data_IF_683627576864
#
_entry.id   IF_683627576864
#
_cell.length_a   1.000
_cell.length_b   1.000
_cell.length_c   1.000
_cell.angle_alpha   90.00
_cell.angle_beta   90.00
_cell.angle_gamma   90.00
#
_symmetry.space_group_name_H-M   'P 1'
#
loop_
_entity.id
_entity.type
_entity.pdbx_description
1 polymer ?
#
# COMPACT_ATOMS: atom_id res chain seq x y z
N UNK A 1 21.57 13.79 -9.51
CA UNK A 1 22.45 13.82 -8.53
C UNK A 1 22.06 12.79 -7.36
N UNK A 2 22.93 12.46 -6.46
CA UNK A 2 22.63 11.34 -5.38
C UNK A 2 22.81 12.21 -3.72
N UNK A 3 22.33 12.61 -3.63
CA UNK A 3 22.30 14.02 -2.26
C UNK A 3 21.83 12.78 -1.56
N UNK A 4 22.56 12.43 -0.39
CA UNK A 4 21.85 11.96 1.02
C UNK A 4 20.89 12.86 1.99
N UNK A 5 19.90 12.81 1.23
CA UNK A 5 18.42 13.59 1.98
C UNK A 5 17.48 12.89 2.26
N UNK A 6 16.54 13.00 3.41
CA UNK A 6 15.48 12.00 3.57
C UNK A 6 14.06 12.98 3.73
N UNK A 7 13.03 12.91 2.65
CA UNK A 7 12.19 13.86 3.29
C UNK A 7 11.31 12.43 3.35
N UNK A 8 10.98 13.22 5.09
CA UNK A 8 9.99 12.59 5.58
C UNK A 8 8.61 13.64 5.23
N UNK A 9 7.58 12.73 4.78
CA UNK A 9 6.39 13.76 4.67
C UNK A 9 5.25 12.87 5.94
N UNK A 10 4.95 14.18 6.31
CA UNK A 10 3.83 13.62 7.27
C UNK A 10 2.45 14.48 6.61
N UNK A 11 1.20 13.73 6.73
CA UNK A 11 -0.09 14.07 6.58
C UNK A 11 -0.59 13.57 4.91
N UNK A 12 -0.34 12.24 4.37
CA UNK A 12 0.09 11.59 3.50
C UNK A 12 -1.57 11.12 3.46
N UNK A 13 -1.86 10.87 2.35
CA UNK A 13 -3.17 10.60 1.94
C UNK A 13 -4.77 10.91 2.84
N UNK A 14 -5.57 10.37 2.95
CA UNK A 14 -6.91 10.43 3.40
C UNK A 14 -6.56 10.68 4.71
N UNK A 15 -5.41 10.94 5.58
CA UNK A 15 -5.22 10.38 6.91
C UNK A 15 -5.24 12.19 7.94
N UNK A 16 -5.61 13.21 6.78
CA UNK A 16 -5.93 14.43 7.17
C UNK A 16 -7.42 15.28 6.91
N UNK A 17 -8.21 14.15 7.38
CA UNK A 17 -9.93 13.33 6.90
C UNK A 17 -10.81 15.05 6.73
N UNK A 18 -9.94 16.02 8.08
CA UNK A 18 -10.44 16.78 8.67
C UNK A 18 -10.66 17.92 7.76
N UNK A 19 -9.32 18.53 7.18
CA UNK A 19 -9.18 19.76 6.56
C UNK A 19 -9.47 19.22 5.25
N UNK A 20 -9.74 18.11 4.84
CA UNK A 20 -9.87 17.76 3.17
C UNK A 20 -8.96 18.33 2.30
N UNK A 21 -9.33 18.13 1.02
CA UNK A 21 -8.28 18.19 -0.27
C UNK A 21 -7.17 19.08 -0.12
N UNK A 22 -7.43 20.05 0.58
CA UNK A 22 -5.92 20.74 0.54
C UNK A 22 -5.15 20.23 1.25
N UNK A 23 -5.21 19.14 1.77
CA UNK A 23 -3.81 18.76 2.88
C UNK A 23 -4.48 17.23 2.40
N UNK A 24 -4.48 16.72 1.59
CA UNK A 24 -4.91 15.24 1.15
C UNK A 24 -3.75 14.85 -0.08
N UNK A 25 -2.78 14.58 0.31
CA UNK A 25 -1.99 14.27 -0.45
C UNK A 25 -1.56 13.06 -1.23
N UNK A 26 -2.31 12.74 -2.21
CA UNK A 26 -2.78 11.45 -2.87
C UNK A 26 -1.83 11.25 -4.49
N UNK A 27 -0.99 12.08 -5.00
CA UNK A 27 0.32 12.06 -6.05
C UNK A 27 1.24 12.02 -5.69
N UNK A 28 1.71 12.08 -4.33
CA UNK A 28 3.16 12.12 -3.91
C UNK A 28 3.86 10.95 -4.01
N UNK A 29 3.77 9.51 -4.17
CA UNK A 29 4.48 8.63 -4.25
C UNK A 29 4.87 8.31 -5.97
N UNK A 30 3.16 8.96 -6.93
CA UNK A 30 3.86 8.81 -8.52
C UNK A 30 4.86 9.90 -8.37
N UNK A 31 5.10 11.32 -7.98
CA UNK A 31 6.02 12.13 -8.37
C UNK A 31 7.03 11.39 -7.67
N UNK A 32 7.15 11.01 -6.46
CA UNK A 32 8.48 10.50 -5.90
C UNK A 32 9.35 9.38 -6.65
N UNK A 33 8.10 8.83 -7.40
CA UNK A 33 8.58 7.25 -8.29
C UNK A 33 8.97 7.47 -9.52
N UNK A 34 8.92 8.99 -9.92
CA UNK A 34 9.84 9.63 -11.29
C UNK A 34 10.84 9.63 -10.97
N UNK A 35 11.60 10.18 -9.63
CA UNK A 35 12.89 10.63 -9.38
C UNK A 35 13.85 9.25 -9.66
N UNK A 36 14.72 9.48 -10.81
CA UNK A 36 15.65 8.17 -10.65
C UNK A 36 16.48 7.30 -9.80
N UNK A 37 17.03 8.62 -8.88
CA UNK A 37 17.45 7.80 -7.43
C UNK A 37 16.81 7.62 -6.24
N UNK A 38 15.63 8.48 -6.28
CA UNK A 38 14.83 8.51 -4.93
C UNK A 38 14.38 7.22 -4.53
N UNK A 39 14.34 6.90 -3.20
CA UNK A 39 13.94 5.97 -2.35
C UNK A 39 12.65 6.18 -1.96
N UNK A 40 11.55 5.62 -2.43
CA UNK A 40 10.16 5.73 -2.12
C UNK A 40 9.29 4.78 -1.18
N UNK A 41 9.03 4.87 0.34
CA UNK A 41 8.60 3.99 1.62
C UNK A 41 7.56 4.84 2.45
N UNK A 42 6.56 4.00 2.28
CA UNK A 42 5.88 4.11 3.06
C UNK A 42 4.96 3.15 3.74
N UNK A 43 5.28 3.16 5.22
CA UNK A 43 5.06 2.34 6.41
C UNK A 43 3.53 1.51 5.87
N UNK A 44 3.18 0.87 7.15
CA UNK A 44 1.90 0.67 7.29
C UNK A 44 1.03 0.95 8.28
N UNK A 45 2.31 1.09 9.50
CA UNK A 45 1.71 1.49 10.64
C UNK A 45 2.65 1.98 11.52
N UNK A 46 2.66 2.20 12.21
CA UNK A 46 3.68 2.92 13.74
C UNK A 46 4.98 2.02 14.04
N UNK A 47 4.20 0.61 13.95
CA UNK A 47 5.96 -0.34 14.55
C UNK A 47 6.43 -0.05 13.10
N UNK A 48 5.61 -0.40 11.61
CA UNK A 48 6.89 -0.41 10.56
C UNK A 48 7.23 0.88 10.59
N UNK A 49 6.98 2.02 11.45
CA UNK A 49 8.10 3.22 11.06
C UNK A 49 8.89 3.37 11.95
N UNK A 50 9.22 2.24 13.14
CA UNK A 50 9.82 2.00 13.82
C UNK A 50 11.37 1.32 13.64
N UNK A 51 10.79 0.59 12.38
CA UNK A 51 11.54 -0.80 11.56
C UNK A 51 12.45 0.26 10.60
N UNK A 52 11.67 1.40 9.87
CA UNK A 52 11.83 1.54 8.51
C UNK A 52 12.84 2.95 8.85
N UNK A 53 12.81 3.62 10.06
CA UNK A 53 13.88 4.73 10.00
C UNK A 53 14.62 4.73 10.39
N UNK A 54 15.35 3.87 11.49
CA UNK A 54 16.93 3.25 11.40
C UNK A 54 17.38 3.17 10.29
N UNK A 55 16.69 2.14 9.25
CA UNK A 55 17.03 1.62 7.60
C UNK A 55 17.25 3.15 7.19
N UNK A 56 16.07 3.56 6.92
CA UNK A 56 16.44 5.24 6.33
C UNK A 56 17.24 6.26 6.70
N UNK A 57 18.05 5.99 7.95
CA UNK A 57 18.70 6.82 7.88
C UNK A 57 20.43 6.34 8.00
N UNK A 58 20.39 4.92 7.85
CA UNK A 58 21.81 4.61 7.22
C UNK A 58 22.29 4.65 6.15
N UNK A 59 20.94 4.14 4.88
CA UNK A 59 20.63 4.35 3.67
C UNK A 59 21.39 5.94 3.23
N UNK A 60 22.64 5.53 1.92
CA UNK A 60 23.58 6.36 1.53
C UNK A 60 22.41 7.28 0.22
N UNK A 61 22.35 8.13 -0.05
CA UNK A 61 20.88 8.57 -1.24
C UNK A 61 20.20 9.40 -0.72
N UNK A 62 18.81 10.07 -1.71
CA UNK A 62 17.87 10.54 -1.33
C UNK A 62 16.95 9.25 -0.89
N UNK A 63 16.01 9.59 0.10
CA UNK A 63 14.64 8.95 0.45
C UNK A 63 14.24 9.53 0.86
N UNK A 64 11.90 9.16 0.37
CA UNK A 64 11.22 9.50 0.98
C UNK A 64 10.32 8.71 1.82
N UNK A 65 10.31 9.23 2.77
CA UNK A 65 9.17 8.36 3.66
C UNK A 65 7.91 8.85 3.63
N UNK A 66 6.75 8.05 3.67
CA UNK A 66 5.16 8.56 3.45
C UNK A 66 4.68 8.62 4.61
N UNK A 67 4.30 9.24 5.26
CA UNK A 67 3.99 8.94 6.98
C UNK A 67 2.31 9.59 7.09
N UNK A 68 1.30 8.96 7.81
CA UNK A 68 0.37 9.54 7.68
C UNK A 68 0.02 10.46 9.20
N UNK A 69 -0.72 11.57 8.97
CA UNK A 69 -1.03 12.18 10.76
C UNK A 69 -1.73 11.13 11.92
N UNK A 70 -2.85 10.88 11.28
CA UNK A 70 -3.72 10.26 12.35
C UNK A 70 -3.16 8.40 12.65
N UNK A 71 -3.83 8.42 13.68
CA UNK A 71 -3.51 6.99 14.00
C UNK A 71 -3.90 5.59 13.51
N UNK A 72 -2.58 5.37 12.90
CA UNK A 72 -3.23 3.78 12.57
C UNK A 72 -3.16 2.74 13.18
N UNK A 73 -4.20 1.83 12.83
CA UNK A 73 -4.96 0.66 13.58
C UNK A 73 -2.84 -0.49 13.58
N UNK A 74 -2.91 -1.21 14.49
CA UNK A 74 -1.89 -2.06 14.39
C UNK A 74 -2.07 -3.29 13.32
N UNK A 75 -1.34 -3.13 12.55
CA UNK A 75 -0.97 -4.21 11.68
C UNK A 75 0.15 -5.11 10.97
N UNK A 76 1.62 -4.27 12.06
CA UNK A 76 2.68 -5.04 11.86
C UNK A 76 3.55 -5.50 13.40
N UNK A 77 2.49 -4.74 14.11
CA UNK A 77 2.60 -5.28 15.76
C UNK A 77 3.26 -6.48 16.34
N UNK A 78 2.73 -7.53 16.25
CA UNK A 78 3.17 -8.53 16.50
C UNK A 78 4.02 -9.18 15.16
N UNK A 79 4.55 -8.74 14.51
CA UNK A 79 5.12 -9.24 13.61
C UNK A 79 6.87 -9.44 13.54
N UNK A 80 7.45 -10.26 13.78
CA UNK A 80 8.82 -10.15 13.81
C UNK A 80 10.11 -10.41 12.28
N UNK A 81 9.98 -9.13 11.37
CA UNK A 81 10.92 -9.29 10.66
C UNK A 81 12.17 -7.87 10.85
N UNK A 82 13.07 -8.16 10.15
CA UNK A 82 14.09 -7.11 9.74
C UNK A 82 13.64 -6.07 8.60
N UNK A 83 13.51 -5.08 8.53
CA UNK A 83 13.29 -3.90 7.63
C UNK A 83 14.15 -3.96 6.64
N UNK A 84 13.88 -3.78 5.63
CA UNK A 84 15.05 -4.17 4.54
C UNK A 84 14.62 -3.32 3.09
N UNK A 85 14.86 -2.53 2.51
CA UNK A 85 14.51 -1.57 1.23
C UNK A 85 14.46 -2.56 0.42
N UNK A 86 13.31 -2.30 -0.49
CA UNK A 86 12.76 -2.91 -1.53
C UNK A 86 12.63 -4.60 -1.18
N UNK A 87 12.13 -5.19 0.30
CA UNK A 87 11.40 -6.45 0.72
C UNK A 87 9.79 -6.08 0.39
N UNK A 88 9.22 -7.41 0.81
CA UNK A 88 7.87 -7.40 0.68
C UNK A 88 7.47 -8.05 1.83
N UNK A 89 6.30 -8.02 2.98
CA UNK A 89 6.00 -8.85 3.96
C UNK A 89 4.98 -9.27 3.85
N UNK A 90 5.03 -10.26 3.74
CA UNK A 90 3.86 -11.58 4.31
C UNK A 90 3.00 -11.12 5.32
N UNK A 91 1.43 -10.68 5.18
CA UNK A 91 1.05 -10.26 6.60
C UNK A 91 -0.24 -11.79 6.84
N UNK A 92 -0.62 -12.23 5.90
CA UNK A 92 -1.71 -13.45 5.94
C UNK A 92 -1.17 -13.88 4.60
N UNK A 93 -1.01 -15.44 4.68
CA UNK A 93 -1.08 -16.49 3.73
C UNK A 93 -2.58 -16.67 2.73
N UNK A 94 -2.20 -17.26 1.77
CA UNK A 94 -3.19 -17.45 0.20
C UNK A 94 -2.79 -17.39 -1.10
N UNK A 95 -3.39 -18.05 -1.93
CA UNK A 95 -3.28 -18.67 -3.04
C UNK A 95 -4.55 -18.62 -3.60
N UNK A 96 -5.67 -18.27 -3.56
CA UNK A 96 -6.42 -17.86 -4.41
C UNK A 96 -6.70 -16.62 -5.23
N UNK A 97 -6.14 -15.74 -4.48
CA UNK A 97 -5.93 -14.17 -4.80
C UNK A 97 -4.85 -13.21 -3.51
N UNK A 98 -4.61 -12.50 -3.87
CA UNK A 98 -3.55 -11.68 -2.79
C UNK A 98 -3.95 -10.15 -2.97
N UNK A 99 -3.95 -9.64 -1.81
CA UNK A 99 -3.40 -8.40 -1.58
C UNK A 99 -2.41 -7.62 -1.69
N UNK A 100 -1.76 -6.62 -2.31
CA UNK A 100 -1.14 -6.06 -2.37
C UNK A 100 -0.58 -4.18 -1.25
N UNK A 101 -0.53 -3.86 -0.68
CA UNK A 101 -1.08 -2.23 -0.05
C UNK A 101 0.58 -2.16 0.81
N UNK A 102 0.02 -0.63 1.50
CA UNK A 102 0.71 0.04 2.08
C UNK A 102 -0.49 1.24 3.17
N UNK A 103 0.14 1.20 4.20
CA UNK A 103 -0.54 2.13 4.86
C UNK A 103 -2.04 1.72 5.65
N UNK A 104 -3.03 2.33 6.16
CA UNK A 104 -4.35 1.89 6.53
C UNK A 104 -4.89 1.47 5.75
N UNK A 105 -5.29 0.87 4.65
CA UNK A 105 -5.84 0.13 3.83
C UNK A 105 -5.62 -1.44 3.94
N UNK A 106 -4.09 -1.37 4.42
CA UNK A 106 -3.70 -2.95 4.64
C UNK A 106 -4.68 -3.57 5.83
N UNK A 107 -4.74 -2.55 6.81
CA UNK A 107 -5.77 -3.06 7.90
C UNK A 107 -7.35 -3.69 7.29
N UNK A 108 -8.07 -2.68 6.38
CA UNK A 108 -9.33 -3.73 5.87
C UNK A 108 -8.81 -4.50 5.01
N UNK A 109 -7.50 -4.63 4.12
CA UNK A 109 -7.49 -6.14 3.59
C UNK A 109 -7.21 -7.03 4.69
N UNK A 110 -6.66 -7.62 5.51
CA UNK A 110 -6.40 -7.96 6.35
C UNK A 110 -7.70 -8.29 7.36
N UNK A 111 -8.51 -7.69 6.92
CA UNK A 111 -9.87 -7.74 7.81
C UNK A 111 -10.62 -8.19 6.60
N UNK A 112 -10.58 -8.55 5.62
CA UNK A 112 -11.00 -8.86 4.40
C UNK A 112 -10.74 -10.20 4.39
N UNK A 113 -8.97 -10.30 4.27
CA UNK A 113 -8.79 -11.92 3.92
C UNK A 113 -9.38 -13.14 5.07
N UNK A 114 -9.39 -12.32 6.33
CA UNK A 114 -10.07 -13.09 7.36
C UNK A 114 -11.38 -13.57 7.31
N UNK A 115 -12.40 -12.80 6.80
CA UNK A 115 -14.14 -12.74 6.17
C UNK A 115 -14.17 -13.66 5.33
N UNK A 116 -13.30 -13.62 4.34
CA UNK A 116 -13.03 -14.39 3.19
C UNK A 116 -12.42 -16.36 3.40
N UNK A 117 -11.89 -16.14 3.89
CA UNK A 117 -11.00 -17.42 4.89
C UNK A 117 -12.39 -18.12 5.56
N UNK A 118 -13.45 -17.95 6.48
CA UNK A 118 -14.45 -18.22 6.85
C UNK A 118 -15.44 -18.55 5.73
N UNK A 119 -15.47 -18.06 4.28
CA UNK A 119 -15.96 -18.63 3.41
C UNK A 119 -15.52 -19.11 2.68
N UNK A 120 -14.38 -19.73 3.04
CA UNK A 120 -13.04 -20.76 1.99
C UNK A 120 -12.19 -20.30 0.54
N UNK A 121 -12.31 -18.90 0.94
CA UNK A 121 -11.35 -18.43 -0.17
C UNK A 121 -10.24 -18.05 0.77
N UNK A 122 -8.89 -18.17 -0.02
CA UNK A 122 -8.07 -18.03 0.65
C UNK A 122 -7.09 -16.32 0.22
N UNK A 123 -7.32 -15.55 0.33
CA UNK A 123 -6.73 -14.54 0.05
C UNK A 123 -5.67 -14.26 0.99
N UNK A 124 -4.48 -14.18 0.16
CA UNK A 124 -3.30 -13.30 0.48
C UNK A 124 -3.18 -11.54 0.91
N UNK A 125 -2.13 -11.52 2.25
CA UNK A 125 -2.05 -10.06 2.28
C UNK A 125 -0.54 -10.21 2.46
N UNK A 126 -0.76 -8.93 1.69
CA UNK A 126 1.18 -8.28 1.67
C UNK A 126 1.48 -6.95 1.83
N UNK A 127 2.25 -7.15 2.59
CA UNK A 127 2.98 -5.45 2.66
C UNK A 127 4.10 -5.04 1.62
N UNK A 128 3.74 -3.88 1.33
CA UNK A 128 4.71 -2.93 -0.19
C UNK A 128 5.33 -2.17 0.92
N UNK A 129 6.30 -1.98 1.79
CA UNK A 129 6.61 -0.80 2.26
C UNK A 129 7.39 -0.38 1.76
N UNK A 130 8.08 -0.65 0.65
CA UNK A 130 8.91 -0.13 -0.47
C UNK A 130 8.26 -0.09 -1.63
N UNK A 131 8.03 1.03 -2.16
CA UNK A 131 7.54 1.26 -4.06
C UNK A 131 8.68 1.59 -4.87
N UNK A 132 9.82 2.15 -4.30
CA UNK A 132 11.08 1.98 -5.17
C UNK A 132 12.29 2.21 -4.76
N UNK A 133 13.02 1.57 -5.06
CA UNK A 133 13.07 0.01 -5.73
C UNK A 133 12.23 -1.04 -4.93
N UNK A 134 11.54 -1.74 -5.70
CA UNK A 134 10.42 -2.80 -5.13
C UNK A 134 11.25 -4.14 -5.74
N UNK A 135 11.04 -5.11 -4.64
CA UNK A 135 11.45 -6.66 -5.32
C UNK A 135 10.17 -7.09 -6.58
N UNK A 136 11.10 -7.01 -7.41
CA UNK A 136 10.43 -7.66 -9.12
C UNK A 136 10.27 -8.87 -8.98
N UNK A 137 11.51 -9.83 -8.37
CA UNK A 137 11.30 -11.31 -8.04
C UNK A 137 10.02 -11.82 -7.41
N UNK A 138 10.24 -11.13 -5.91
CA UNK A 138 8.53 -11.48 -5.15
C UNK A 138 7.74 -10.68 -5.92
N UNK A 139 7.57 -10.08 -6.14
CA UNK A 139 6.37 -9.42 -7.37
C UNK A 139 5.86 -10.66 -7.96
N UNK A 140 6.91 -10.74 -9.30
CA UNK A 140 6.66 -12.24 -10.07
C UNK A 140 6.33 -13.50 -10.01
N UNK A 141 7.31 -13.62 -8.44
CA UNK A 141 6.89 -14.97 -8.23
C UNK A 141 5.63 -14.95 -7.49
N UNK A 142 4.92 -14.25 -6.85
CA UNK A 142 3.49 -14.07 -6.39
C UNK A 142 2.87 -13.97 -7.45
N UNK A 143 2.72 -13.57 -7.96
CA UNK A 143 1.72 -12.96 -9.66
C UNK A 143 1.67 -14.00 -10.22
N UNK A 144 3.10 -15.08 -10.56
CA UNK A 144 2.88 -16.12 -10.74
C UNK A 144 2.22 -17.39 -10.60
N UNK A 145 2.18 -17.85 -9.06
CA UNK A 145 1.33 -18.33 -8.38
C UNK A 145 -0.25 -18.02 -8.46
N UNK A 146 -0.54 -16.64 -7.85
CA UNK A 146 -2.01 -16.54 -7.74
C UNK A 146 -2.86 -16.10 -8.82
N UNK A 147 -2.35 -15.40 -10.21
CA UNK A 147 -2.64 -14.45 -11.08
C UNK A 147 -3.64 -13.77 -11.46
N UNK A 148 -4.26 -13.19 -10.14
CA UNK A 148 -5.11 -12.64 -9.74
C UNK A 148 -4.65 -11.85 -7.93
N UNK A 149 -4.18 -10.56 -8.23
CA UNK A 149 -3.79 -9.29 -7.80
C UNK A 149 -4.69 -8.00 -7.80
N UNK A 150 -4.72 -7.35 -6.10
CA UNK A 150 -5.99 -6.71 -6.19
C UNK A 150 -4.62 -5.82 -5.50
N UNK A 151 -4.78 -4.03 -5.84
CA UNK A 151 -3.15 -3.28 -4.87
C UNK A 151 -4.66 -2.08 -4.39
N UNK A 152 -4.21 -1.81 -2.65
CA UNK A 152 -4.57 -0.92 -2.20
C UNK A 152 -3.72 -0.41 -1.82
N UNK A 153 -4.16 1.03 -2.13
CA UNK A 153 -3.52 2.47 -1.51
C UNK A 153 -4.23 3.78 -1.24
N UNK A 154 -4.13 4.27 -0.47
CA UNK A 154 -4.46 5.81 -0.16
C UNK A 154 -3.73 7.11 -1.30
N UNK A 155 -3.57 6.61 -2.43
CA UNK A 155 -2.90 7.23 -3.66
C UNK A 155 -3.82 7.04 -4.87
N UNK A 156 -3.65 8.40 -5.61
CA UNK A 156 -4.53 7.79 -7.15
C UNK A 156 -3.95 6.61 -7.68
N UNK A 157 -4.81 6.13 -8.41
CA UNK A 157 -4.16 5.07 -9.19
C UNK A 157 -3.45 5.08 -10.02
N UNK A 158 -2.86 6.24 -10.46
CA UNK A 158 -2.23 6.70 -11.88
C UNK A 158 -0.83 6.76 -10.99
N UNK A 159 0.24 6.21 -11.49
CA UNK A 159 1.48 6.46 -10.83
C UNK A 159 1.96 5.85 -9.36
N UNK A 160 0.97 5.30 -8.76
CA UNK A 160 1.27 4.78 -7.34
C UNK A 160 1.53 3.85 -7.31
N UNK A 161 1.54 2.63 -6.47
CA UNK A 161 1.84 1.33 -6.05
C UNK A 161 1.52 0.24 -7.16
N UNK A 162 0.09 0.29 -7.45
CA UNK A 162 -0.41 -0.19 -8.25
C UNK A 162 -0.50 -0.14 -9.69
N UNK A 163 0.14 1.10 -10.47
CA UNK A 163 1.03 1.36 -11.74
C UNK A 163 2.19 0.57 -11.58
N UNK A 164 3.09 0.47 -10.21
CA UNK A 164 4.65 0.09 -10.40
C UNK A 164 4.12 -1.98 -10.39
N UNK A 165 3.15 -2.33 -9.83
CA UNK A 165 3.02 -3.87 -9.98
C UNK A 165 2.59 -4.22 -11.18
N UNK A 166 1.49 -3.32 -12.19
CA UNK A 166 0.84 -3.60 -13.19
C UNK A 166 2.36 -3.86 -14.28
N UNK A 167 2.84 -2.65 -14.51
CA UNK A 167 4.34 -2.62 -15.19
C UNK A 167 4.58 -4.07 -14.77
N UNK A 168 4.71 -4.55 -13.98
CA UNK A 168 5.75 -5.39 -13.93
C UNK A 168 5.38 -7.49 -14.07
N UNK A 169 4.07 -6.69 -13.90
CA UNK A 169 2.97 -8.48 -14.20
C UNK A 169 1.94 -8.20 -15.28
N UNK A 170 2.47 -7.66 -16.05
CA UNK A 170 1.59 -6.98 -17.41
C UNK A 170 1.57 -8.11 -17.67
N UNK A 171 0.45 -8.69 -18.97
CA UNK A 171 0.39 -10.10 -20.13
C UNK A 171 0.37 -11.40 -19.18
N UNK A 172 0.50 -11.30 -17.93
CA UNK A 172 0.55 -12.77 -17.06
C UNK A 172 -0.38 -12.83 -15.92
N UNK A 173 -0.89 -11.32 -15.18
CA UNK A 173 -1.82 -11.54 -14.50
C UNK A 173 -2.59 -10.71 -14.19
N UNK A 174 -3.42 -10.65 -13.58
CA UNK A 174 -4.53 -9.69 -13.51
C UNK A 174 -4.26 -8.44 -12.50
N UNK A 175 -4.77 -7.09 -12.71
CA UNK A 175 -4.33 -6.28 -11.14
C UNK A 175 -5.84 -5.51 -11.17
N UNK A 176 -5.77 -5.39 -10.03
CA UNK A 176 -7.46 -4.64 -10.01
C UNK A 176 -6.39 -3.75 -8.75
N UNK A 177 -6.81 -2.34 -9.25
CA UNK A 177 -6.14 -1.08 -8.41
C UNK A 177 -7.16 -0.83 -7.97
N UNK A 178 -7.63 -0.46 -6.21
CA UNK A 178 -8.30 0.22 -5.30
C UNK A 178 -7.37 1.58 -5.16
N UNK A 179 -7.67 2.48 -5.37
CA UNK A 179 -7.06 3.62 -4.83
C UNK A 179 -8.66 5.14 -4.90
N UNK A 180 -7.44 5.92 -4.69
CA UNK A 180 -8.39 7.25 -4.76
C UNK A 180 -8.71 8.07 -5.98
N UNK A 181 -9.52 7.98 -6.72
CA UNK A 181 -9.91 8.52 -7.92
C UNK A 181 -10.49 9.74 -7.89
N UNK A 182 -9.70 10.71 -8.47
CA UNK A 182 -10.30 12.09 -8.43
C UNK A 182 -9.48 12.90 -7.42
N UNK A 183 -9.82 13.92 -7.23
CA UNK A 183 -10.01 15.27 -5.95
C UNK A 183 -9.99 14.89 -5.11
N UNK A 184 -9.47 14.33 -3.78
CA UNK A 184 -10.34 14.56 -2.44
C UNK A 184 -11.41 15.98 -2.50
N UNK A 185 -12.38 15.28 -2.73
CA UNK A 185 -13.63 16.33 -2.52
C UNK A 185 -14.36 16.95 -1.21
N UNK A 186 -13.80 15.40 -0.22
CA UNK A 186 -14.58 15.64 1.06
C UNK A 186 -13.97 15.66 2.14
N UNK A 187 -13.89 17.12 3.13
CA UNK A 187 -13.39 17.10 4.49
C UNK A 187 -14.32 15.87 5.63
N UNK A 188 -14.11 14.82 5.54
CA UNK A 188 -14.43 13.28 6.60
C UNK A 188 -14.40 14.05 8.27
N UNK A 189 -15.25 12.88 8.76
CA UNK A 189 -15.06 12.52 10.26
C UNK A 189 -14.30 11.77 10.71
N UNK A 190 -13.56 11.40 9.83
CA UNK A 190 -13.00 10.19 10.09
C UNK A 190 -12.16 9.78 9.24
N UNK A 191 -10.93 9.43 9.15
CA UNK A 191 -10.11 7.94 8.33
C UNK A 191 -11.21 7.19 7.47
N UNK A 192 -11.67 6.39 8.40
CA UNK A 192 -12.33 5.48 7.97
C UNK A 192 -13.66 5.71 7.13
N UNK A 193 -14.03 6.88 7.45
CA UNK A 193 -15.53 7.04 6.64
C UNK A 193 -14.47 7.54 5.12
N UNK A 194 -13.89 8.10 4.76
CA UNK A 194 -13.27 8.85 3.73
C UNK A 194 -12.79 7.30 2.94
N UNK A 195 -11.77 6.39 3.51
CA UNK A 195 -11.85 4.68 3.26
C UNK A 195 -12.72 3.97 2.75
N UNK A 196 -14.05 4.24 3.05
CA UNK A 196 -15.06 3.66 2.33
C UNK A 196 -15.45 4.19 1.61
N UNK A 197 -15.45 5.50 1.60
CA UNK A 197 -16.18 6.46 0.39
C UNK A 197 -15.32 6.35 -1.02
N UNK A 198 -14.33 5.98 -0.47
CA UNK A 198 -13.21 5.15 -2.20
C UNK A 198 -13.13 4.43 -2.14
N UNK A 199 -13.81 3.18 -1.30
CA UNK A 199 -13.36 1.89 -1.70
C UNK A 199 -12.73 0.70 -1.31
N UNK A 200 -11.84 1.32 -0.47
CA UNK A 200 -10.92 0.93 0.41
C UNK A 200 -10.92 0.35 2.05
N UNK A 201 -12.20 -0.06 2.05
CA UNK A 201 -12.94 -0.75 3.40
C UNK A 201 -13.15 -1.96 3.44
N UNK A 202 -12.89 -2.98 3.98
CA UNK A 202 -13.11 -4.40 4.04
C UNK A 202 -14.05 -4.85 2.76
N UNK A 203 -15.64 -4.78 3.09
CA UNK A 203 -16.28 -5.12 2.25
C UNK A 203 -16.34 -4.38 0.65
N UNK A 204 -15.45 -3.54 0.32
CA UNK A 204 -14.99 -3.04 -0.73
C UNK A 204 -13.90 -3.95 -1.78
N UNK A 205 -13.23 -4.69 -0.94
CA UNK A 205 -11.74 -5.25 -1.19
C UNK A 205 -12.29 -6.63 -1.10
N UNK A 206 -13.41 -6.74 -0.30
CA UNK A 206 -14.33 -8.28 -0.35
C UNK A 206 -14.70 -8.45 -1.71
N UNK A 207 -15.51 -7.61 -2.30
CA UNK A 207 -16.37 -7.22 -3.15
C UNK A 207 -15.53 -7.44 -4.93
N UNK A 208 -14.49 -7.20 -4.50
CA UNK A 208 -13.24 -6.56 -5.70
C UNK A 208 -12.87 -8.05 -5.46
N UNK A 209 -12.58 -8.78 -4.83
CA UNK A 209 -11.62 -9.93 -4.73
C UNK A 209 -12.90 -11.09 -5.52
N UNK A 210 -13.88 -11.32 -4.75
CA UNK A 210 -14.94 -11.82 -5.50
C UNK A 210 -15.11 -11.65 -6.96
N UNK A 211 -15.35 -10.53 -7.37
CA UNK A 211 -15.59 -10.17 -8.57
C UNK A 211 -14.18 -10.59 -9.65
N UNK A 212 -12.91 -11.00 -9.21
CA UNK A 212 -11.73 -10.84 -10.06
C UNK A 212 -11.40 -12.83 -9.77
N UNK A 213 -11.86 -13.43 -8.90
CA UNK A 213 -12.25 -15.05 -8.88
C UNK A 213 -12.76 -15.16 -9.74
N UNK A 214 -13.90 -14.49 -9.89
CA UNK A 214 -15.59 -15.46 -11.05
C UNK A 214 -15.26 -14.66 -12.26
N UNK A 215 -14.31 -13.69 -12.38
CA UNK A 215 -14.04 -13.03 -14.16
C UNK A 215 -12.94 -13.79 -14.91
#
# INVERSE_FOLDING_TARGET
MNLNVKLIATHAGLSDFADGPSHQALEDVALMRTLSNMVVVAPADAWDVERIIPKVIEYKGPVYVRVGRDYSPPITMDMDYEFRIGEIYELIDGDDIVVMGYGPPLYNAVRAALELRRMGIKMGVYNVPTIKPINIDAVVKIARRVGNIIVVEEHSPRGGLGSAITELVSGFARVKILGVDGYGHWGGRSEEELLRFYGLDEESIMDAALKLINS
#
